data_IF_080522177935
#
_entry.id   IF_080522177935
#
_cell.length_a   1.000
_cell.length_b   1.000
_cell.length_c   1.000
_cell.angle_alpha   90.00
_cell.angle_beta   90.00
_cell.angle_gamma   90.00
#
_symmetry.space_group_name_H-M   'P 1'
#
loop_
_entity.id
_entity.type
_entity.pdbx_description
1 polymer ?
#
# COMPACT_ATOMS: atom_id res chain seq x y z
N UNK A 1 -52.00 -44.86 -26.85
CA UNK A 1 -52.02 -44.00 -25.68
C UNK A 1 -51.16 -43.45 -24.77
N UNK A 2 -50.87 -42.33 -24.46
CA UNK A 2 -50.22 -41.70 -23.07
C UNK A 2 -48.77 -42.50 -22.34
N UNK A 3 -47.74 -41.89 -22.36
CA UNK A 3 -47.99 -40.28 -21.83
C UNK A 3 -46.70 -40.31 -21.27
N UNK A 4 -45.52 -39.10 -21.89
CA UNK A 4 -44.63 -38.21 -20.92
C UNK A 4 -43.98 -38.96 -19.71
N UNK A 5 -42.91 -38.93 -19.91
CA UNK A 5 -41.28 -37.63 -19.64
C UNK A 5 -41.22 -37.20 -18.00
N UNK A 6 -40.45 -37.62 -17.28
CA UNK A 6 -39.58 -36.77 -16.34
C UNK A 6 -38.41 -36.67 -16.23
N UNK A 7 -38.09 -36.18 -17.37
CA UNK A 7 -36.23 -36.05 -17.06
C UNK A 7 -36.18 -34.57 -16.44
N UNK A 8 -35.96 -34.19 -15.14
CA UNK A 8 -35.63 -33.38 -14.16
C UNK A 8 -34.34 -33.15 -14.92
N UNK A 9 -34.44 -32.29 -15.35
CA UNK A 9 -33.05 -31.29 -15.65
C UNK A 9 -32.94 -30.35 -14.36
N UNK A 10 -31.66 -30.65 -13.96
CA UNK A 10 -31.33 -29.97 -13.08
C UNK A 10 -30.57 -28.99 -13.66
N UNK A 11 -31.28 -27.94 -14.08
CA UNK A 11 -30.27 -26.46 -14.09
C UNK A 11 -29.91 -26.55 -13.43
N UNK A 12 -28.70 -26.66 -12.83
CA UNK A 12 -28.03 -25.80 -11.73
C UNK A 12 -27.66 -24.60 -12.61
N UNK A 13 -28.25 -23.44 -12.35
CA UNK A 13 -27.92 -22.12 -12.68
C UNK A 13 -27.15 -21.88 -11.35
N UNK A 14 -25.37 -21.85 -12.61
CA UNK A 14 -24.30 -21.18 -12.53
C UNK A 14 -24.76 -19.87 -12.80
N UNK A 15 -25.19 -19.48 -11.74
CA UNK A 15 -25.12 -17.65 -11.45
C UNK A 15 -23.73 -17.23 -11.15
N UNK A 16 -23.15 -17.11 -12.74
CA UNK A 16 -21.68 -16.44 -13.12
C UNK A 16 -22.01 -14.77 -12.29
N UNK A 17 -21.76 -14.63 -11.22
CA UNK A 17 -22.18 -13.15 -10.63
C UNK A 17 -20.21 -12.99 -11.70
N UNK A 18 -20.77 -12.07 -12.99
CA UNK A 18 -20.08 -10.55 -13.32
C UNK A 18 -20.06 -9.94 -12.17
N UNK A 19 -18.84 -10.03 -11.20
CA UNK A 19 -18.96 -9.16 -10.87
C UNK A 19 -18.17 -8.04 -11.37
N UNK A 20 -19.65 -7.24 -11.13
CA UNK A 20 -18.99 -5.93 -12.32
C UNK A 20 -17.77 -5.28 -11.49
N UNK A 21 -17.24 -4.49 -12.35
CA UNK A 21 -16.08 -3.49 -12.11
C UNK A 21 -16.80 -2.76 -11.12
N UNK A 22 -16.32 -3.10 -9.89
CA UNK A 22 -16.22 -1.58 -8.76
C UNK A 22 -15.26 -0.43 -8.68
N UNK A 23 -15.45 1.22 -8.95
CA UNK A 23 -15.07 2.19 -8.68
C UNK A 23 -13.51 1.83 -7.31
N UNK A 24 -12.53 2.15 -7.20
CA UNK A 24 -12.01 2.56 -6.31
C UNK A 24 -11.04 3.75 -5.93
N UNK A 25 -11.24 4.78 -5.08
CA UNK A 25 -10.06 5.56 -5.10
C UNK A 25 -8.94 4.91 -4.78
N UNK A 26 -7.69 5.28 -5.83
CA UNK A 26 -6.58 4.60 -5.63
C UNK A 26 -5.19 6.11 -5.45
N UNK A 27 -4.41 6.10 -4.80
CA UNK A 27 -3.23 6.78 -4.15
C UNK A 27 -2.10 5.77 -4.71
N UNK A 28 -1.18 6.48 -5.10
CA UNK A 28 0.32 5.72 -5.51
C UNK A 28 1.24 6.00 -5.27
N UNK A 29 2.25 5.19 -4.82
CA UNK A 29 3.44 5.37 -4.34
C UNK A 29 4.19 4.19 -4.70
N UNK A 30 5.81 4.57 -4.58
CA UNK A 30 6.46 2.98 -5.30
C UNK A 30 8.06 3.86 -4.95
N UNK A 31 8.57 2.35 -4.21
CA UNK A 31 10.19 2.72 -3.59
C UNK A 31 10.90 1.20 -3.70
N UNK A 32 11.95 1.66 -3.76
CA UNK A 32 13.13 0.28 -4.04
C UNK A 32 13.57 0.41 -5.25
N UNK A 33 13.39 1.92 -5.99
CA UNK A 33 14.30 2.22 -7.16
C UNK A 33 14.51 3.67 -7.34
N UNK A 34 15.49 4.13 -7.66
CA UNK A 34 16.32 5.56 -7.92
C UNK A 34 15.28 6.01 -8.90
N UNK A 35 14.79 5.47 -9.64
CA UNK A 35 14.09 6.63 -10.62
C UNK A 35 12.74 6.91 -10.08
N UNK A 36 12.07 8.38 -10.72
CA UNK A 36 10.89 8.36 -10.02
C UNK A 36 9.82 9.10 -11.50
N UNK A 37 10.11 8.04 -12.54
CA UNK A 37 9.51 8.75 -13.98
C UNK A 37 9.04 7.22 -14.67
N UNK A 38 8.59 6.78 -13.47
CA UNK A 38 7.63 5.35 -14.10
C UNK A 38 6.45 5.52 -13.53
N UNK A 39 5.33 5.13 -14.62
CA UNK A 39 3.84 4.71 -14.33
C UNK A 39 3.54 3.24 -14.73
N UNK A 40 2.41 3.42 -14.42
CA UNK A 40 1.39 2.05 -14.63
C UNK A 40 0.26 2.60 -15.06
N UNK A 41 -0.45 0.82 -15.77
CA UNK A 41 -1.45 1.83 -16.91
C UNK A 41 -2.61 0.56 -15.69
N UNK A 42 -3.29 0.92 -14.98
CA UNK A 42 -4.83 0.10 -14.87
C UNK A 42 -5.36 -0.41 -15.60
N UNK A 43 -5.33 -1.21 -16.25
CA UNK A 43 -6.30 -1.64 -17.44
C UNK A 43 -7.76 -1.70 -17.02
N UNK A 44 -9.14 -1.03 -17.35
CA UNK A 44 -9.98 -1.45 -17.87
C UNK A 44 -10.86 -2.30 -18.60
N UNK A 45 -12.01 -3.43 -18.27
CA UNK A 45 -12.21 -4.47 -19.54
C UNK A 45 -12.95 -3.61 -20.30
N UNK A 46 -12.73 -2.08 -20.84
CA UNK A 46 -13.65 -1.53 -21.34
C UNK A 46 -12.46 -1.34 -22.55
N UNK A 47 -11.23 -1.45 -21.97
CA UNK A 47 -9.95 -1.66 -22.93
C UNK A 47 -9.26 0.64 -22.56
N UNK A 48 -10.21 1.22 -21.51
CA UNK A 48 -9.74 2.37 -20.93
C UNK A 48 -8.21 1.84 -20.11
N UNK A 49 -7.05 2.24 -20.91
CA UNK A 49 -5.95 2.99 -19.61
C UNK A 49 -6.22 3.69 -18.82
N UNK A 50 -5.97 3.47 -17.50
CA UNK A 50 -5.88 4.55 -16.67
C UNK A 50 -4.41 4.80 -15.87
N UNK A 51 -3.67 5.69 -16.30
CA UNK A 51 -2.49 5.93 -15.82
C UNK A 51 -2.13 6.68 -14.18
N UNK A 52 -1.38 5.54 -13.50
CA UNK A 52 -1.17 5.67 -12.46
C UNK A 52 0.26 5.53 -12.37
N UNK A 53 0.21 7.24 -11.95
CA UNK A 53 2.19 7.24 -11.09
C UNK A 53 2.76 6.82 -10.12
N UNK A 54 3.83 6.44 -10.64
CA UNK A 54 4.82 5.78 -9.72
C UNK A 54 5.60 6.65 -8.80
N UNK A 55 5.23 7.93 -8.04
CA UNK A 55 5.74 8.53 -7.47
C UNK A 55 7.17 7.82 -6.04
N UNK A 56 8.30 8.17 -5.81
CA UNK A 56 8.78 7.79 -4.76
C UNK A 56 8.86 8.68 -4.09
N UNK A 57 8.33 9.76 -4.07
CA UNK A 57 8.93 11.13 -2.70
C UNK A 57 7.36 11.41 -2.60
N UNK A 58 6.63 11.63 -3.23
CA UNK A 58 5.17 11.45 -2.28
C UNK A 58 3.82 10.45 -3.20
N UNK A 59 2.45 10.85 -2.45
CA UNK A 59 1.60 10.07 -2.52
C UNK A 59 1.24 10.84 -3.75
N UNK A 60 0.51 9.59 -4.52
CA UNK A 60 -0.10 10.34 -6.17
C UNK A 60 -1.27 11.14 -5.30
N UNK A 61 -2.30 12.35 -6.65
CA UNK A 61 -3.38 12.16 -6.39
C UNK A 61 -4.49 11.20 -6.52
N UNK A 62 -5.47 11.39 -6.12
CA UNK A 62 -6.49 10.12 -6.02
C UNK A 62 -7.21 10.19 -7.48
N UNK A 63 -7.23 8.86 -7.86
CA UNK A 63 -7.18 8.34 -9.43
C UNK A 63 -8.53 7.20 -9.49
N UNK A 64 -9.47 7.33 -9.73
CA UNK A 64 -10.64 6.45 -9.68
C UNK A 64 -10.06 4.83 -10.27
N UNK A 65 -9.53 3.68 -9.77
CA UNK A 65 -9.55 2.36 -10.56
C UNK A 65 -10.69 1.45 -10.70
N UNK A 66 -10.97 0.55 -11.78
CA UNK A 66 -11.78 -0.40 -11.96
C UNK A 66 -11.36 -1.35 -11.06
N UNK A 67 -12.12 -2.55 -10.10
CA UNK A 67 -11.57 -3.05 -9.78
C UNK A 67 -12.44 -3.95 -9.60
N UNK A 68 -12.37 -5.07 -10.62
CA UNK A 68 -13.32 -6.50 -10.78
C UNK A 68 -12.71 -7.80 -9.90
N UNK A 69 -13.35 -8.64 -9.50
CA UNK A 69 -13.39 -10.09 -8.53
C UNK A 69 -11.95 -9.26 -7.52
N UNK A 70 -12.41 -7.55 -7.15
CA UNK A 70 -11.21 -7.77 -6.25
C UNK A 70 -10.21 -7.25 -6.65
N UNK A 71 -9.69 -7.08 -8.05
CA UNK A 71 -8.33 -6.95 -8.56
C UNK A 71 -8.26 -6.08 -8.99
N UNK A 72 -6.99 -4.93 -9.36
CA UNK A 72 -6.97 -4.34 -9.94
C UNK A 72 -5.59 -5.03 -10.90
N UNK A 73 -5.69 -5.30 -12.25
CA UNK A 73 -4.34 -5.62 -12.88
C UNK A 73 -3.51 -3.84 -13.53
N UNK A 74 -2.75 -4.25 -13.82
CA UNK A 74 -1.19 -2.92 -13.60
C UNK A 74 -0.50 -3.75 -14.41
N UNK A 75 -0.71 -3.21 -15.78
CA UNK A 75 0.64 -3.63 -17.19
C UNK A 75 1.59 -1.75 -17.00
N UNK A 76 2.65 -2.24 -17.36
CA UNK A 76 3.86 -1.09 -17.54
C UNK A 76 3.44 0.02 -18.64
N UNK A 77 3.36 0.65 -18.25
CA UNK A 77 3.00 2.04 -19.27
C UNK A 77 4.17 2.02 -20.41
N UNK A 78 5.62 1.24 -19.91
CA UNK A 78 6.85 1.60 -20.97
C UNK A 78 6.47 0.05 -22.01
N UNK A 79 6.36 -0.75 -22.11
CA UNK A 79 6.17 -1.92 -22.47
C UNK A 79 4.71 -2.90 -22.66
N UNK A 80 4.00 -2.03 -22.19
CA UNK A 80 2.92 -2.63 -22.15
C UNK A 80 2.50 -4.37 -21.08
N UNK A 81 3.87 -5.12 -20.93
CA UNK A 81 3.74 -6.38 -20.24
C UNK A 81 2.87 -6.40 -18.82
N UNK A 82 2.62 -7.64 -18.13
CA UNK A 82 1.68 -7.29 -17.11
C UNK A 82 3.27 -7.01 -15.91
N UNK A 83 2.76 -5.98 -15.25
CA UNK A 83 4.04 -5.60 -14.20
C UNK A 83 3.17 -5.87 -12.37
N UNK A 84 1.80 -5.88 -12.17
CA UNK A 84 1.09 -6.55 -10.88
C UNK A 84 0.06 -6.33 -10.83
N UNK A 85 -0.65 -6.99 -9.74
CA UNK A 85 -2.16 -7.29 -9.22
C UNK A 85 -2.67 -6.78 -7.89
N UNK A 86 -3.45 -5.55 -7.78
CA UNK A 86 -3.00 -4.77 -6.43
C UNK A 86 -4.65 -6.24 -6.05
N UNK A 87 -4.90 -6.84 -4.94
CA UNK A 87 -6.19 -7.19 -4.63
C UNK A 87 -6.57 -6.43 -3.19
N UNK A 88 -7.97 -6.01 -3.88
CA UNK A 88 -8.70 -4.99 -3.07
C UNK A 88 -9.64 -5.92 -2.20
N UNK A 89 -9.05 -5.71 -0.48
CA UNK A 89 -10.38 -6.02 -0.01
C UNK A 89 -11.63 -5.84 -0.55
N UNK A 90 -12.59 -6.48 -0.12
CA UNK A 90 -13.87 -6.15 -0.67
C UNK A 90 -14.62 -5.20 0.30
N UNK A 91 -15.02 -4.15 -0.33
CA UNK A 91 -15.49 -3.06 0.34
C UNK A 91 -14.64 -1.86 0.45
N UNK A 92 -13.78 -1.89 0.12
CA UNK A 92 -12.50 -1.14 0.34
C UNK A 92 -13.05 -0.11 -0.70
N UNK A 93 -13.18 1.30 -0.43
CA UNK A 93 -13.79 1.93 -1.54
C UNK A 93 -12.55 3.05 -1.39
N UNK A 94 -11.46 3.60 -0.59
CA UNK A 94 -10.76 4.12 -0.52
C UNK A 94 -8.90 3.14 -0.48
N UNK A 95 -7.95 3.50 -1.50
CA UNK A 95 -6.49 2.48 -1.03
C UNK A 95 -5.50 3.22 -1.13
N UNK A 96 -4.71 3.06 -0.79
CA UNK A 96 -3.13 3.22 -1.10
C UNK A 96 -2.61 2.03 -1.69
N UNK A 97 -1.71 2.43 -2.85
CA UNK A 97 -1.31 0.89 -3.62
C UNK A 97 0.15 1.33 -3.72
N UNK A 98 0.67 0.50 -3.10
CA UNK A 98 1.80 0.89 -2.85
C UNK A 98 2.86 -0.60 -3.76
N UNK A 99 3.70 0.04 -4.51
CA UNK A 99 4.63 -0.52 -5.56
C UNK A 99 6.28 -0.91 -4.29
N UNK A 100 6.91 -1.76 -4.30
CA UNK A 100 7.91 -2.29 -3.73
C UNK A 100 8.58 -2.79 -4.62
N UNK A 101 9.75 -2.68 -4.91
CA UNK A 101 10.98 -3.47 -5.38
C UNK A 101 11.96 -4.16 -4.32
N UNK A 102 11.37 -5.35 -4.06
CA UNK A 102 12.41 -6.00 -2.57
C UNK A 102 13.35 -6.70 -3.69
N UNK A 103 13.52 -6.97 -4.66
CA UNK A 103 14.90 -7.40 -5.43
C UNK A 103 15.83 -7.17 -6.19
N UNK A 104 17.01 -7.87 -5.80
CA UNK A 104 18.01 -7.23 -6.70
C UNK A 104 18.32 -7.40 -7.90
N UNK A 105 18.26 -6.66 -9.10
CA UNK A 105 18.52 -6.51 -10.59
C UNK A 105 19.18 -7.60 -10.28
N UNK A 106 19.22 -8.73 -11.24
CA UNK A 106 20.36 -9.52 -11.75
C UNK A 106 19.96 -10.54 -10.85
N UNK A 107 19.23 -11.00 -10.30
CA UNK A 107 19.20 -12.59 -9.23
C UNK A 107 18.67 -13.44 -10.19
N UNK A 108 19.43 -14.70 -10.33
CA UNK A 108 18.66 -15.90 -10.84
C UNK A 108 17.34 -16.38 -10.69
N UNK A 109 16.37 -16.01 -11.61
CA UNK A 109 14.70 -16.30 -11.38
C UNK A 109 14.01 -15.24 -12.08
N UNK A 110 14.81 -13.82 -12.27
CA UNK A 110 14.25 -12.52 -12.36
C UNK A 110 14.42 -12.21 -13.84
N UNK A 111 13.90 -13.41 -14.42
CA UNK A 111 13.98 -13.32 -16.12
C UNK A 111 13.15 -12.36 -17.01
N UNK A 112 12.13 -11.64 -16.09
CA UNK A 112 11.44 -10.36 -16.20
C UNK A 112 12.00 -9.41 -15.70
N UNK A 113 12.28 -8.19 -16.40
CA UNK A 113 12.78 -7.02 -15.70
C UNK A 113 11.46 -6.06 -14.88
N UNK A 114 10.63 -7.15 -14.83
CA UNK A 114 8.89 -6.35 -14.18
C UNK A 114 9.55 -7.42 -12.57
N UNK A 115 10.04 -8.91 -12.80
CA UNK A 115 10.22 -9.66 -11.49
C UNK A 115 10.73 -8.80 -10.25
N UNK A 116 10.41 -8.99 -9.36
CA UNK A 116 11.03 -8.69 -7.98
C UNK A 116 9.98 -7.14 -7.46
N UNK A 117 8.43 -6.74 -8.67
CA UNK A 117 7.52 -5.58 -7.57
C UNK A 117 6.59 -6.58 -7.24
N UNK A 118 6.50 -6.00 -5.58
CA UNK A 118 5.24 -6.09 -4.73
C UNK A 118 4.31 -5.23 -4.71
N UNK A 119 2.74 -5.40 -4.73
CA UNK A 119 2.00 -4.84 -4.69
C UNK A 119 1.20 -4.77 -3.19
N UNK A 120 1.55 -3.73 -2.62
CA UNK A 120 0.92 -3.31 -1.21
C UNK A 120 -0.67 -2.80 -0.41
N UNK A 121 -1.71 -3.06 -0.35
CA UNK A 121 -2.82 -2.38 -0.88
C UNK A 121 -3.22 -2.15 0.71
N UNK A 122 -3.06 -0.78 1.52
CA UNK A 122 -3.79 -0.02 2.31
C UNK A 122 -4.54 0.37 2.09
N UNK A 123 -6.06 0.28 3.08
CA UNK A 123 -7.28 0.92 3.12
C UNK A 123 -7.15 2.32 3.73
N UNK A 124 -7.25 3.13 2.51
CA UNK A 124 -7.30 4.59 3.06
C UNK A 124 -8.37 5.22 4.04
N UNK A 125 -8.63 4.62 5.49
CA UNK A 125 -9.58 5.33 5.98
C UNK A 125 -9.13 5.69 7.15
N UNK A 126 -9.63 6.48 8.05
CA UNK A 126 -9.29 6.96 9.45
C UNK A 126 -8.93 6.20 10.43
N UNK A 127 -9.43 4.47 10.26
CA UNK A 127 -9.77 3.63 11.11
C UNK A 127 -8.30 3.00 10.54
N UNK A 128 -7.77 2.97 9.56
CA UNK A 128 -6.15 2.05 9.12
C UNK A 128 -5.72 3.35 9.26
N UNK A 129 -5.61 4.71 9.18
CA UNK A 129 -4.58 5.62 8.96
C UNK A 129 -5.25 6.83 9.09
N UNK A 130 -5.13 6.95 10.96
CA UNK A 130 -5.93 8.14 12.07
C UNK A 130 -5.01 9.58 11.30
N UNK A 131 -6.34 10.18 11.24
CA UNK A 131 -5.47 11.85 11.08
C UNK A 131 -4.86 12.00 12.02
N UNK A 132 -3.73 13.04 12.14
CA UNK A 132 -2.24 13.02 12.66
C UNK A 132 -1.35 12.25 13.08
N UNK A 133 -1.54 10.74 12.83
CA UNK A 133 -1.17 9.50 13.31
C UNK A 133 -0.38 8.96 12.30
N UNK A 134 0.10 8.10 12.53
CA UNK A 134 1.06 7.58 11.55
C UNK A 134 0.87 6.05 11.33
N UNK A 135 1.03 5.30 10.01
CA UNK A 135 0.67 3.95 9.66
C UNK A 135 2.39 3.56 9.67
N UNK A 136 2.63 2.14 10.01
CA UNK A 136 3.59 1.92 10.04
C UNK A 136 3.45 0.35 9.09
N UNK A 137 4.26 0.18 8.37
CA UNK A 137 4.56 -1.81 7.70
C UNK A 137 5.69 -2.13 7.49
N UNK A 138 5.45 -3.44 7.93
CA UNK A 138 6.87 -4.09 8.17
C UNK A 138 6.77 -5.04 6.86
N UNK A 139 7.58 -4.72 5.85
CA UNK A 139 8.00 -5.64 4.76
C UNK A 139 9.56 -6.30 5.11
N UNK A 140 10.18 -5.23 5.97
CA UNK A 140 11.08 -6.26 6.49
C UNK A 140 11.16 -7.64 6.42
N UNK A 141 11.87 -8.75 6.46
CA UNK A 141 11.89 -9.62 6.68
C UNK A 141 12.03 -10.33 8.34
N UNK A 142 12.28 -9.68 9.38
CA UNK A 142 12.46 -9.91 10.27
C UNK A 142 11.26 -8.82 10.92
N UNK A 143 12.12 -8.99 12.47
CA UNK A 143 10.39 -8.10 13.65
C UNK A 143 11.23 -7.11 13.45
N UNK A 144 10.45 -5.49 13.21
CA UNK A 144 11.23 -4.25 13.88
C UNK A 144 10.59 -3.86 15.27
N UNK A 145 10.78 -3.12 15.92
CA UNK A 145 10.70 -2.02 17.21
C UNK A 145 10.64 -1.03 16.73
N UNK A 146 9.40 -0.16 17.58
CA UNK A 146 10.08 1.16 17.27
C UNK A 146 9.06 1.97 18.82
N UNK A 147 9.06 3.29 18.28
CA UNK A 147 8.70 4.32 19.49
C UNK A 147 8.04 5.66 18.60
N UNK A 148 7.12 6.32 18.63
CA UNK A 148 6.50 6.86 18.04
C UNK A 148 5.85 7.88 18.60
N UNK A 149 6.56 8.90 19.55
CA UNK A 149 5.73 9.89 20.91
C UNK A 149 6.00 8.54 21.56
N UNK A 150 4.95 8.53 22.38
CA UNK A 150 4.46 7.67 23.52
C UNK A 150 3.88 5.81 23.07
N UNK A 151 4.20 5.90 22.07
CA UNK A 151 3.22 4.59 21.25
C UNK A 151 5.05 3.71 20.90
N UNK A 152 4.94 2.80 21.68
CA UNK A 152 5.83 1.76 21.53
C UNK A 152 4.86 0.62 20.98
N UNK A 153 5.52 -0.06 20.05
CA UNK A 153 5.08 -1.11 19.07
C UNK A 153 6.17 -2.48 18.50
N UNK A 154 5.37 -3.36 17.97
CA UNK A 154 6.48 -4.49 17.92
C UNK A 154 5.63 -4.87 16.61
N UNK A 155 6.18 -4.92 15.34
CA UNK A 155 5.97 -5.79 14.32
C UNK A 155 6.38 -6.80 14.22
N UNK A 156 5.96 -8.10 13.13
CA UNK A 156 6.08 -9.45 12.91
C UNK A 156 6.75 -8.87 11.43
N UNK A 157 6.85 -9.47 10.69
CA UNK A 157 7.16 -9.72 8.92
C UNK A 157 6.20 -9.71 8.33
N UNK A 158 5.52 -8.74 7.45
CA UNK A 158 4.39 -8.48 7.32
C UNK A 158 3.11 -7.92 7.66
N UNK A 159 3.40 -7.44 9.26
CA UNK A 159 2.73 -6.69 9.98
C UNK A 159 2.59 -5.45 9.61
N UNK A 160 1.23 -4.77 10.20
CA UNK A 160 0.98 -3.44 9.68
C UNK A 160 0.37 -2.47 10.58
N UNK A 161 0.19 -1.64 11.51
CA UNK A 161 -0.65 -1.14 12.00
C UNK A 161 -0.98 0.90 11.74
N UNK A 162 -1.84 0.67 12.31
CA UNK A 162 -2.40 2.79 12.35
C UNK A 162 -2.18 2.90 13.69
N UNK A 163 -1.61 3.94 13.79
CA UNK A 163 -0.97 4.46 15.28
C UNK A 163 -1.74 6.24 15.43
N UNK A 164 -2.77 6.44 16.41
CA UNK A 164 -3.36 8.03 16.85
C UNK A 164 -1.48 8.92 17.22
N UNK A 165 -2.74 10.08 16.36
CA UNK A 165 -1.61 11.21 16.76
C UNK A 165 -1.03 11.04 18.21
N UNK A 166 0.65 10.77 18.42
CA UNK A 166 1.24 11.22 19.71
C UNK A 166 0.74 12.04 20.57
N UNK A 167 0.43 11.88 21.71
CA UNK A 167 -0.43 13.68 22.64
C UNK A 167 0.78 14.57 23.31
N UNK A 168 1.68 13.31 23.72
CA UNK A 168 3.29 13.99 23.93
C UNK A 168 4.24 14.30 23.27
N UNK A 169 4.05 16.09 23.25
CA UNK A 169 4.87 16.60 22.14
C UNK A 169 5.63 17.66 22.03
N UNK A 170 6.21 18.47 21.53
CA UNK A 170 7.13 19.22 22.55
C UNK A 170 6.47 20.87 21.82
N UNK A 171 6.95 21.97 22.22
CA UNK A 171 6.30 23.06 21.90
C UNK A 171 6.54 23.38 20.45
N UNK A 172 6.58 22.51 19.58
CA UNK A 172 6.57 22.36 18.10
C UNK A 172 6.13 21.51 17.24
N UNK A 173 5.24 20.88 18.37
CA UNK A 173 4.12 19.65 17.93
C UNK A 173 5.29 18.57 17.44
N UNK A 174 5.99 18.61 17.87
CA UNK A 174 7.31 17.68 17.60
C UNK A 174 7.44 15.91 18.58
N UNK A 175 7.42 14.66 17.81
CA UNK A 175 7.45 13.74 18.89
C UNK A 175 8.63 13.01 18.29
N UNK A 176 9.23 12.17 19.14
CA UNK A 176 10.39 11.31 18.57
C UNK A 176 9.87 9.97 18.14
N UNK A 177 10.39 9.61 17.06
CA UNK A 177 10.37 8.36 16.47
C UNK A 177 11.80 7.58 16.01
N UNK A 178 11.19 6.43 16.52
CA UNK A 178 12.86 5.47 16.77
C UNK A 178 12.38 4.38 16.01
N UNK A 179 13.34 3.40 15.14
CA UNK A 179 13.03 2.61 15.04
C UNK A 179 14.33 1.35 14.78
N UNK A 180 13.80 -0.13 15.64
CA UNK A 180 14.97 -0.92 15.70
C UNK A 180 14.87 -2.00 14.81
N UNK A 181 16.04 -2.68 13.93
CA UNK A 181 16.12 -4.12 14.06
C UNK A 181 17.09 -4.85 14.27
N UNK A 182 16.86 -6.21 14.72
CA UNK A 182 17.37 -7.26 15.06
C UNK A 182 18.88 -7.37 14.32
N UNK A 183 19.52 -7.49 14.70
CA UNK A 183 21.21 -7.66 14.24
C UNK A 183 21.41 -8.96 14.97
N UNK A 184 21.34 -10.35 15.28
CA UNK A 184 21.60 -11.48 15.84
C UNK A 184 21.04 -11.35 17.10
N UNK A 185 21.44 -11.66 18.11
CA UNK A 185 20.27 -11.39 19.49
C UNK A 185 20.34 -9.83 19.98
N UNK A 186 20.68 -8.62 19.33
CA UNK A 186 20.85 -7.64 19.44
C UNK A 186 19.77 -6.52 18.68
N UNK A 187 19.03 -5.62 19.34
CA UNK A 187 18.31 -4.73 18.69
C UNK A 187 19.55 -3.06 18.49
N UNK A 188 19.30 -3.27 17.56
CA UNK A 188 20.04 -1.80 16.98
C UNK A 188 19.24 -0.26 16.53
N UNK A 189 19.49 0.37 16.67
CA UNK A 189 18.55 1.92 16.22
C UNK A 189 19.08 1.97 14.65
N UNK A 190 18.41 1.95 13.59
CA UNK A 190 18.26 1.85 12.49
C UNK A 190 17.73 3.14 11.66
N UNK A 191 16.97 3.95 12.54
CA UNK A 191 16.52 5.60 12.37
C UNK A 191 16.20 6.39 13.88
N UNK A 192 16.63 7.29 13.99
CA UNK A 192 15.83 7.95 14.70
C UNK A 192 15.74 8.98 14.29
N UNK A 193 15.10 9.70 14.77
CA UNK A 193 14.15 11.22 13.84
C UNK A 193 13.02 11.78 14.86
N UNK A 194 12.81 13.20 14.62
CA UNK A 194 11.63 13.94 15.69
C UNK A 194 10.44 13.93 14.12
N UNK A 195 9.65 14.02 14.14
CA UNK A 195 8.67 14.44 13.19
C UNK A 195 7.18 15.17 13.81
N UNK A 196 6.73 16.03 13.04
CA UNK A 196 5.71 17.26 13.45
C UNK A 196 4.66 16.43 13.31
N UNK A 197 3.69 16.52 14.51
CA UNK A 197 2.13 15.61 14.21
C UNK A 197 1.28 16.97 14.42
N UNK A 198 0.50 17.17 13.66
CA UNK A 198 -0.77 17.99 13.26
C UNK A 198 -1.92 17.21 12.50
N UNK A 199 -3.18 18.10 12.95
CA UNK A 199 -4.10 16.84 11.89
C UNK A 199 -4.49 17.71 10.97
N UNK A 200 -4.52 17.01 9.85
CA UNK A 200 -4.44 16.85 8.53
C UNK A 200 -2.95 16.93 7.96
N UNK A 201 -2.45 16.05 8.74
CA UNK A 201 -1.17 15.59 8.35
C UNK A 201 -0.67 13.86 8.67
N UNK A 202 -0.28 13.32 7.94
CA UNK A 202 -0.58 11.58 8.35
C UNK A 202 1.20 11.16 7.87
N UNK A 203 1.70 10.53 8.55
CA UNK A 203 2.85 9.59 8.04
C UNK A 203 2.95 7.94 7.61
N UNK A 204 3.63 7.47 6.46
CA UNK A 204 3.48 6.13 5.80
C UNK A 204 4.88 5.78 6.28
N UNK A 205 5.10 5.05 7.26
CA UNK A 205 6.39 4.70 7.36
C UNK A 205 6.68 2.90 7.56
N UNK A 206 7.70 2.47 6.43
CA UNK A 206 7.88 1.29 5.77
C UNK A 206 9.14 0.74 6.34
N UNK A 207 9.70 -0.54 6.82
CA UNK A 207 10.57 -0.97 7.07
C UNK A 207 10.64 -1.82 5.78
N UNK A 208 11.43 -2.01 5.21
CA UNK A 208 12.52 -3.07 4.47
C UNK A 208 13.80 -3.24 3.67
N UNK A 209 14.36 -4.40 2.82
CA UNK A 209 15.36 -4.49 2.73
C UNK A 209 15.73 -3.75 1.33
N UNK A 210 16.74 -2.62 1.37
CA UNK A 210 17.01 -1.45 0.38
C UNK A 210 17.39 -2.89 -1.12
N UNK A 211 16.83 -3.04 -2.18
CA UNK A 211 17.45 -3.91 -3.46
C UNK A 211 18.55 -3.60 -3.95
N UNK A 212 19.13 -2.04 -3.53
CA UNK A 212 20.53 -1.77 -3.93
C UNK A 212 21.58 -2.47 -2.97
N UNK A 213 21.25 -1.72 -1.74
CA UNK A 213 22.43 -2.00 -0.56
C UNK A 213 22.18 -3.34 0.27
N UNK A 214 21.30 -3.75 0.19
CA UNK A 214 20.69 -5.47 0.57
C UNK A 214 20.70 -4.72 2.39
N UNK A 215 20.60 -3.63 2.53
CA UNK A 215 20.46 -3.19 4.18
C UNK A 215 18.93 -2.90 4.56
N UNK A 216 18.69 -3.46 5.90
CA UNK A 216 17.46 -2.95 6.28
C UNK A 216 17.50 -0.87 6.58
N UNK A 217 16.01 -0.72 6.08
CA UNK A 217 15.87 0.70 5.90
C UNK A 217 14.01 1.03 6.04
N UNK A 218 14.11 2.29 6.97
CA UNK A 218 13.14 3.24 6.79
C UNK A 218 12.87 4.28 5.97
N UNK A 219 11.86 4.18 5.18
CA UNK A 219 11.42 5.30 4.49
C UNK A 219 10.23 5.69 5.24
N UNK A 220 9.65 7.35 5.13
CA UNK A 220 8.60 7.77 5.79
C UNK A 220 8.53 8.73 5.03
N UNK A 221 7.25 8.76 4.89
CA UNK A 221 6.31 9.74 3.80
C UNK A 221 5.28 10.20 4.40
N UNK A 222 5.09 11.87 3.94
CA UNK A 222 4.39 12.62 4.43
C UNK A 222 2.85 12.92 3.69
N UNK A 223 2.11 12.26 4.39
CA UNK A 223 0.84 12.15 3.16
C UNK A 223 0.10 13.76 3.73
N UNK A 224 0.03 14.68 3.44
CA UNK A 224 -1.07 16.23 3.60
C UNK A 224 -1.85 15.84 2.91
N UNK A 225 -3.06 15.87 4.09
CA UNK A 225 -4.60 15.43 3.67
C UNK A 225 -4.80 16.71 3.09
N UNK A 226 -5.87 16.50 1.67
CA UNK A 226 -5.81 17.76 1.21
C UNK A 226 -6.98 18.99 2.05
N UNK A 227 -6.69 20.03 2.30
CA UNK A 227 -7.43 20.99 3.21
C UNK A 227 -8.62 21.02 2.97
N UNK A 228 -9.12 20.74 1.80
CA UNK A 228 -10.85 20.57 1.84
C UNK A 228 -11.69 19.67 2.41
N UNK A 229 -10.74 19.07 3.43
CA UNK A 229 -11.52 17.98 3.91
C UNK A 229 -11.49 18.65 4.96
N UNK A 230 -10.83 19.70 6.35
CA UNK A 230 -11.15 19.84 7.70
C UNK A 230 -12.42 20.02 7.55
N UNK A 231 -13.24 19.90 8.81
CA UNK A 231 -14.51 20.18 9.17
C UNK A 231 -14.53 21.21 9.29
N UNK A 232 -15.62 22.28 8.71
CA UNK A 232 -15.52 23.76 9.36
C UNK A 232 -15.82 23.02 11.04
N UNK A 233 -14.80 24.01 11.43
CA UNK A 233 -14.54 23.92 13.41
C UNK A 233 -16.03 23.79 13.92
N UNK A 234 -16.02 22.90 14.73
CA UNK A 234 -17.14 23.13 16.20
C UNK A 234 -16.71 24.07 16.98
#
# INVERSE_FOLDING_TARGET
>A
MRSLISAIVLVVSSACYAQDARPVECRFLSFGVERDDRSVLAVSETGDDITCPLSTTQLSKKIVCPAKGNKIPFISAEDRKPFAVANIPAGVKSALVIFVKLEKPGTPGAADKNAGWKVFVIEDSAKSFPDGGAYVANFYPGDIRFVIGEHKGMLKPAGTHGYEMPKQRDDFNMAPVIFEFKSGEKWRIANESSLRFLPGMRYLIFAYVDPVSGRPRINTYQDLADASAAPAGT
#
